data_IF_989233307602
#
_entry.id   IF_989233307602
#
_cell.length_a   1.000
_cell.length_b   1.000
_cell.length_c   1.000
_cell.angle_alpha   90.00
_cell.angle_beta   90.00
_cell.angle_gamma   90.00
#
_symmetry.space_group_name_H-M   'P 1'
#
loop_
_entity.id
_entity.type
_entity.pdbx_description
1 polymer ?
#
# COMPACT_ATOMS: atom_id res chain seq x y z
N UNK A 1 -3.62 -17.86 8.92
CA UNK A 1 -2.52 -18.12 8.13
C UNK A 1 -2.29 -17.32 7.43
N UNK A 2 -3.21 -16.25 6.34
CA UNK A 2 -2.40 -15.57 5.93
C UNK A 2 -1.81 -14.19 6.57
N UNK A 3 -2.87 -13.61 7.89
CA UNK A 3 -1.85 -12.62 8.32
C UNK A 3 -0.41 -12.79 8.88
N UNK A 4 -0.47 -14.39 9.18
CA UNK A 4 1.02 -14.52 9.60
C UNK A 4 1.82 -14.52 8.97
N UNK A 5 1.61 -14.67 7.75
CA UNK A 5 2.47 -15.13 6.20
C UNK A 5 2.68 -13.83 6.14
N UNK A 6 1.98 -13.09 5.60
CA UNK A 6 2.16 -11.13 5.25
C UNK A 6 3.19 -10.78 6.43
N UNK A 7 2.97 -10.87 7.88
CA UNK A 7 4.04 -10.49 8.35
C UNK A 7 5.27 -10.80 8.56
N UNK A 8 5.57 -12.46 8.47
CA UNK A 8 7.03 -12.92 8.07
C UNK A 8 7.34 -12.30 6.99
N UNK A 9 6.79 -12.16 5.61
CA UNK A 9 6.84 -11.67 4.59
C UNK A 9 7.83 -10.16 4.90
N UNK A 10 6.88 -9.69 5.50
CA UNK A 10 6.96 -8.10 5.46
C UNK A 10 8.42 -7.54 6.84
N UNK A 11 7.94 -9.29 8.25
CA UNK A 11 9.70 -8.72 8.80
C UNK A 11 10.96 -8.94 7.71
N UNK A 12 11.02 -10.36 7.10
CA UNK A 12 11.51 -10.48 5.51
C UNK A 12 12.26 -8.91 5.38
N UNK A 13 11.44 -8.61 4.45
CA UNK A 13 11.10 -7.21 3.62
C UNK A 13 11.80 -6.22 4.16
N UNK A 14 12.21 -5.92 5.44
CA UNK A 14 12.50 -4.56 6.43
C UNK A 14 13.06 -3.92 5.62
N UNK A 15 13.72 -3.63 4.27
CA UNK A 15 14.41 -3.12 3.66
C UNK A 15 13.91 -2.73 2.41
N UNK A 16 12.72 -2.22 2.17
CA UNK A 16 11.93 -1.87 0.86
C UNK A 16 12.47 -0.84 -0.07
N UNK A 17 14.02 -1.16 -0.06
CA UNK A 17 15.18 -0.16 -1.45
C UNK A 17 14.94 -0.76 -2.88
N UNK A 18 13.89 -0.40 -3.81
CA UNK A 18 13.43 -0.42 -4.98
C UNK A 18 14.47 0.62 -5.89
N UNK A 19 15.73 1.30 -5.05
CA UNK A 19 16.21 1.94 -5.69
C UNK A 19 17.24 1.53 -6.44
N UNK A 20 17.62 0.72 -6.69
CA UNK A 20 18.07 -0.06 -7.80
C UNK A 20 17.30 -0.78 -9.18
N UNK A 21 16.10 -0.76 -8.93
CA UNK A 21 14.98 -1.19 -9.98
C UNK A 21 15.21 0.34 -11.25
N UNK A 22 15.06 0.40 -12.30
CA UNK A 22 15.45 1.54 -12.89
C UNK A 22 13.95 0.82 -14.27
N UNK A 23 12.84 1.98 -13.81
CA UNK A 23 11.80 2.30 -14.68
C UNK A 23 11.85 3.71 -14.96
N UNK A 24 10.75 4.08 -15.37
CA UNK A 24 9.62 5.28 -15.83
C UNK A 24 8.30 4.86 -15.94
N UNK A 25 7.86 5.91 -14.90
CA UNK A 25 6.42 5.75 -14.65
C UNK A 25 5.85 7.17 -15.69
N UNK A 26 4.64 6.82 -15.60
CA UNK A 26 3.78 7.50 -16.47
C UNK A 26 2.09 7.33 -15.90
N UNK A 27 1.76 8.29 -15.13
CA UNK A 27 0.74 8.24 -14.79
C UNK A 27 -0.45 8.76 -15.36
N UNK A 28 -1.72 8.04 -15.82
CA UNK A 28 -2.82 8.18 -16.44
C UNK A 28 -3.63 8.79 -15.90
N UNK A 29 -3.86 8.57 -14.42
CA UNK A 29 -5.08 9.42 -13.29
C UNK A 29 -4.37 10.64 -12.84
N UNK A 30 -5.08 11.53 -12.69
CA UNK A 30 -4.70 12.81 -11.91
C UNK A 30 -4.88 12.68 -10.62
N UNK A 31 -4.97 11.66 -9.64
CA UNK A 31 -4.97 11.34 -8.15
C UNK A 31 -4.22 11.21 -7.39
N UNK A 32 -3.27 11.71 -6.39
CA UNK A 32 -2.40 11.77 -5.99
C UNK A 32 -2.63 12.10 -4.20
N UNK A 33 -2.20 10.54 -3.49
CA UNK A 33 -2.64 10.47 -2.13
C UNK A 33 -2.36 11.56 -1.33
N UNK A 34 -1.03 11.84 -0.82
CA UNK A 34 -0.68 13.19 -0.37
C UNK A 34 -0.79 14.76 -0.46
N UNK A 35 -1.11 15.01 -1.40
CA UNK A 35 -2.23 15.80 -1.90
C UNK A 35 -3.40 15.90 -1.31
N UNK A 36 -4.14 14.48 -1.48
CA UNK A 36 -5.32 14.77 -0.81
C UNK A 36 -5.64 14.63 0.87
N UNK A 37 -4.49 14.41 1.07
CA UNK A 37 -4.16 14.33 2.39
C UNK A 37 -4.04 15.72 3.10
N UNK A 38 -3.30 16.38 2.36
CA UNK A 38 -3.16 18.01 2.35
C UNK A 38 -3.88 19.04 2.35
N UNK A 39 -5.15 18.35 1.16
CA UNK A 39 -6.30 19.25 1.02
C UNK A 39 -7.44 19.18 2.37
N UNK A 40 -7.19 18.03 2.85
CA UNK A 40 -7.90 17.68 4.09
C UNK A 40 -7.25 17.96 5.62
N UNK A 41 -6.17 18.78 5.57
CA UNK A 41 -5.56 18.54 6.98
C UNK A 41 -4.64 20.25 7.12
N UNK A 42 -5.03 20.74 8.10
CA UNK A 42 -4.25 21.88 8.32
C UNK A 42 -2.95 21.49 9.40
N UNK A 43 -2.33 22.65 9.58
CA UNK A 43 -1.13 22.51 10.74
C UNK A 43 -1.50 21.97 12.24
N UNK A 44 -2.73 22.07 12.56
CA UNK A 44 -3.39 21.46 13.67
C UNK A 44 -4.03 20.53 13.81
N UNK A 45 -4.24 19.66 12.43
CA UNK A 45 -4.47 18.09 12.48
C UNK A 45 -3.60 17.42 13.55
N UNK A 46 -4.44 16.35 14.18
CA UNK A 46 -4.00 14.94 14.56
C UNK A 46 -4.33 14.47 13.38
N UNK A 47 -3.38 13.58 13.02
CA UNK A 47 -3.45 12.29 12.31
C UNK A 47 -2.86 11.01 12.03
N UNK A 48 -3.41 10.04 11.73
CA UNK A 48 -3.07 8.32 12.23
C UNK A 48 -2.82 7.76 10.39
N UNK A 49 -1.37 7.68 10.16
CA UNK A 49 -0.88 6.92 8.90
C UNK A 49 -1.00 5.52 9.14
N UNK A 50 -1.87 4.76 8.88
CA UNK A 50 -1.93 3.07 9.12
C UNK A 50 -0.78 2.40 7.73
N UNK A 51 -0.08 1.36 8.11
CA UNK A 51 0.66 1.07 7.11
C UNK A 51 1.50 1.79 6.86
N UNK A 52 2.85 2.06 7.63
CA UNK A 52 3.39 3.25 7.13
C UNK A 52 4.77 2.45 7.03
N UNK A 53 5.52 1.11 7.31
CA UNK A 53 6.77 0.77 6.89
C UNK A 53 7.54 1.43 7.11
N UNK A 54 8.89 1.57 6.59
CA UNK A 54 10.33 2.06 6.93
C UNK A 54 10.12 3.30 7.42
N UNK A 55 8.82 4.06 6.99
CA UNK A 55 8.59 5.88 7.20
C UNK A 55 8.58 6.26 6.18
N UNK A 56 9.72 6.31 4.82
CA UNK A 56 10.41 7.08 3.97
C UNK A 56 9.00 7.74 3.50
N UNK A 57 8.12 7.43 3.02
CA UNK A 57 7.23 8.23 2.43
C UNK A 57 6.57 9.08 3.39
N UNK A 58 6.11 8.57 4.53
CA UNK A 58 5.56 9.62 5.21
C UNK A 58 6.58 10.64 5.78
N UNK A 59 7.49 10.82 6.06
CA UNK A 59 8.98 11.17 6.65
C UNK A 59 8.74 12.25 4.82
N UNK A 60 8.72 11.59 3.87
CA UNK A 60 9.29 12.62 2.61
C UNK A 60 7.80 13.35 2.15
N UNK A 61 6.94 12.88 2.13
CA UNK A 61 5.41 13.52 1.48
C UNK A 61 4.50 13.74 2.20
N UNK A 62 4.25 13.53 3.40
CA UNK A 62 2.98 14.25 4.38
C UNK A 62 3.04 15.49 4.43
N UNK A 63 1.93 16.14 5.01
CA UNK A 63 2.07 17.77 4.89
C UNK A 63 2.34 17.68 6.07
N UNK A 64 2.81 18.99 6.56
CA UNK A 64 2.94 19.45 7.73
C UNK A 64 1.92 19.44 8.86
N UNK A 65 1.62 18.89 9.79
CA UNK A 65 0.38 18.91 10.28
C UNK A 65 0.35 18.82 11.70
N UNK A 66 -0.44 19.08 12.91
CA UNK A 66 -0.06 19.24 14.74
C UNK A 66 0.78 17.47 14.68
N UNK A 67 0.33 16.88 14.63
CA UNK A 67 0.75 15.28 14.75
C UNK A 67 0.45 14.70 13.99
N UNK A 68 1.77 13.48 13.53
CA UNK A 68 1.09 12.04 13.19
C UNK A 68 1.87 11.42 13.71
N UNK A 69 0.55 10.26 14.46
CA UNK A 69 0.71 8.76 15.02
C UNK A 69 1.29 7.96 13.40
N UNK A 70 2.18 7.44 13.51
CA UNK A 70 2.31 6.33 12.10
C UNK A 70 2.68 5.31 12.69
N UNK A 71 1.58 4.23 12.42
CA UNK A 71 1.55 2.56 12.73
C UNK A 71 2.15 1.45 11.52
N UNK A 72 2.84 0.65 12.04
CA UNK A 72 2.80 -0.64 11.31
C UNK A 72 2.60 -1.74 12.54
N UNK A 73 2.42 -3.33 11.43
CA UNK A 73 2.61 -4.28 12.73
C UNK A 73 3.73 -5.02 12.80
N UNK A 74 4.50 -4.52 11.73
CA UNK A 74 6.07 -5.30 12.00
C UNK A 74 6.86 -4.14 12.85
N UNK A 75 7.51 -4.73 13.78
CA UNK A 75 8.75 -4.41 14.95
C UNK A 75 9.88 -3.84 13.63
N UNK A 76 10.52 -4.51 12.77
CA UNK A 76 11.32 -3.95 11.93
C UNK A 76 11.38 -3.03 11.40
N UNK A 77 9.91 -2.70 10.68
CA UNK A 77 9.69 -1.79 9.68
C UNK A 77 9.77 -0.26 10.63
N UNK A 78 9.42 -0.53 12.20
CA UNK A 78 8.74 0.44 13.06
C UNK A 78 10.43 0.96 14.04
N UNK A 79 11.27 -0.02 13.59
CA UNK A 79 12.95 0.16 13.71
C UNK A 79 13.27 0.80 12.81
N UNK A 80 12.75 0.92 11.59
CA UNK A 80 13.69 1.39 10.50
C UNK A 80 13.02 3.08 10.22
N UNK A 81 11.63 2.52 10.43
CA UNK A 81 11.16 4.27 10.48
C UNK A 81 11.68 5.23 11.60
N UNK A 82 12.11 4.65 12.56
CA UNK A 82 12.71 5.35 14.06
C UNK A 82 14.26 5.76 13.09
N UNK A 83 15.13 5.15 12.54
CA UNK A 83 16.27 5.12 12.07
C UNK A 83 16.07 6.34 10.32
N UNK A 84 15.28 6.04 10.06
CA UNK A 84 15.03 7.03 8.79
C UNK A 84 14.40 8.06 9.37
N UNK A 85 13.49 8.93 10.91
CA UNK A 85 13.40 9.98 11.39
C UNK A 85 14.72 10.86 11.59
N UNK A 86 15.70 10.28 12.20
CA UNK A 86 16.77 11.29 12.47
C UNK A 86 17.27 12.07 11.53
N UNK A 87 16.79 11.69 9.95
CA UNK A 87 17.33 12.54 8.80
C UNK A 87 15.62 13.86 8.59
N UNK A 88 14.88 13.49 9.81
CA UNK A 88 13.70 15.03 9.15
C UNK A 88 13.26 15.56 10.71
N UNK A 89 14.25 16.14 11.76
CA UNK A 89 13.98 16.54 13.06
C UNK A 89 12.65 17.41 12.93
N UNK A 90 12.55 18.12 12.13
CA UNK A 90 11.54 18.92 12.03
C UNK A 90 9.85 18.35 11.76
N UNK A 91 9.75 17.10 11.41
CA UNK A 91 8.89 16.77 11.25
C UNK A 91 7.82 15.76 13.20
N UNK A 92 6.90 16.62 13.54
CA UNK A 92 5.95 15.96 14.38
C UNK A 92 5.32 14.69 14.53
N UNK A 93 5.97 13.66 14.44
CA UNK A 93 5.71 11.72 14.05
C UNK A 93 6.40 10.87 14.91
N UNK A 94 5.45 10.05 15.83
CA UNK A 94 5.58 9.08 16.25
C UNK A 94 4.97 8.20 16.05
N UNK A 95 6.19 6.83 15.96
CA UNK A 95 5.69 5.77 15.17
C UNK A 95 5.83 4.82 16.27
N UNK A 96 4.94 3.71 15.69
CA UNK A 96 4.35 3.11 16.87
C UNK A 96 3.64 1.70 16.25
N UNK A 97 4.13 0.29 17.02
CA UNK A 97 4.06 -1.05 16.69
C UNK A 97 2.44 -0.90 17.06
N UNK A 98 1.36 -1.23 16.11
CA UNK A 98 -0.09 -1.76 15.74
C UNK A 98 -0.40 -2.81 14.93
N UNK A 99 -1.26 -3.31 15.00
CA UNK A 99 -2.54 -4.15 14.14
C UNK A 99 -3.26 -3.16 13.93
N UNK A 100 -3.58 -2.65 12.43
CA UNK A 100 -4.49 -1.77 11.64
C UNK A 100 -6.10 -2.32 11.79
N UNK A 101 -5.80 -3.90 12.31
CA UNK A 101 -7.18 -4.69 12.70
C UNK A 101 -7.61 -4.83 14.18
N UNK A 102 -6.70 -4.35 15.04
CA UNK A 102 -7.21 -4.06 16.35
C UNK A 102 -6.55 -2.72 16.45
N UNK A 103 -7.18 -1.55 16.45
CA UNK A 103 -6.93 -0.06 16.82
C UNK A 103 -6.92 -0.10 18.57
N UNK A 104 -6.15 0.37 19.44
CA UNK A 104 -6.63 0.51 20.85
C UNK A 104 -6.42 2.32 20.70
N UNK A 105 -6.48 2.89 20.13
CA UNK A 105 -6.72 4.13 20.21
C UNK A 105 -8.20 4.54 20.47
N UNK A 106 -8.46 6.06 21.34
CA UNK A 106 -9.97 6.52 22.02
C UNK A 106 -10.79 6.66 20.65
N UNK A 107 -11.66 7.09 20.66
CA UNK A 107 -12.67 7.41 19.63
C UNK A 107 -12.65 8.90 19.57
N UNK A 108 -13.03 9.53 18.45
CA UNK A 108 -13.17 10.85 17.68
C UNK A 108 -11.69 11.34 18.73
N UNK A 109 -10.90 10.98 18.06
CA UNK A 109 -8.97 12.05 18.26
C UNK A 109 -9.20 12.36 16.83
N UNK A 110 -9.26 11.31 15.91
CA UNK A 110 -8.04 11.72 14.10
C UNK A 110 -9.00 13.23 13.49
N UNK A 111 -8.72 14.06 13.48
CA UNK A 111 -8.98 14.49 12.14
C UNK A 111 -8.89 13.85 10.74
N UNK A 112 -7.75 13.57 10.54
CA UNK A 112 -8.02 12.20 9.52
C UNK A 112 -7.15 10.70 9.71
N UNK A 113 -7.69 10.28 9.09
CA UNK A 113 -6.88 8.88 9.43
C UNK A 113 -6.44 8.53 7.28
N UNK A 114 -4.68 7.81 7.68
CA UNK A 114 -4.51 7.28 6.17
C UNK A 114 -4.00 6.08 5.88
N UNK A 115 -4.41 5.29 4.95
CA UNK A 115 -3.98 4.07 4.70
C UNK A 115 -3.15 3.94 3.56
N UNK A 116 -2.43 3.45 2.88
CA UNK A 116 -1.53 3.45 1.77
C UNK A 116 -1.00 1.84 1.98
N UNK A 117 -1.49 0.76 1.08
CA UNK A 117 -1.17 -0.18 0.30
C UNK A 117 -1.13 -0.95 1.39
N UNK A 118 -2.10 -0.72 2.82
CA UNK A 118 -2.40 -1.86 4.05
C UNK A 118 -4.28 -2.19 4.28
N UNK A 119 -4.32 -3.25 4.64
CA UNK A 119 -5.51 -3.65 5.20
C UNK A 119 -5.92 -2.57 5.89
N UNK A 120 -7.56 -2.52 6.59
CA UNK A 120 -8.21 -1.53 7.10
C UNK A 120 -9.24 -2.07 8.24
N UNK A 121 -9.30 -1.50 9.12
CA UNK A 121 -10.51 -1.98 9.90
C UNK A 121 -12.04 -0.89 10.01
N UNK A 122 -12.94 -0.49 8.77
CA UNK A 122 -13.17 0.33 8.36
C UNK A 122 -14.04 0.67 9.57
N UNK A 123 -14.62 -0.25 10.75
CA UNK A 123 -15.65 0.33 11.56
C UNK A 123 -14.78 0.95 12.73
N UNK A 124 -13.47 0.47 13.48
CA UNK A 124 -12.94 1.18 14.10
C UNK A 124 -12.11 2.28 13.20
N UNK A 125 -11.69 2.71 12.65
CA UNK A 125 -11.59 3.84 11.56
C UNK A 125 -12.64 4.93 11.96
N UNK A 126 -13.82 4.48 11.24
CA UNK A 126 -14.95 5.73 11.81
C UNK A 126 -14.82 6.20 13.13
N UNK A 127 -14.89 5.17 14.06
CA UNK A 127 -14.99 5.45 15.92
C UNK A 127 -14.23 6.19 15.75
N UNK A 128 -12.88 5.68 15.04
CA UNK A 128 -11.26 6.74 15.86
C UNK A 128 -11.39 8.40 15.40
N UNK A 129 -12.32 8.83 14.32
CA UNK A 129 -12.27 9.77 13.21
C UNK A 129 -13.09 10.35 14.57
N UNK A 130 -13.24 12.32 14.45
CA UNK A 130 -13.70 13.18 14.92
C UNK A 130 -15.19 13.25 13.85
N UNK A 131 -15.91 13.98 14.56
CA UNK A 131 -17.05 14.15 13.36
C UNK A 131 -16.25 14.97 12.37
N UNK A 132 -17.28 15.22 11.22
CA UNK A 132 -16.19 15.29 9.68
C UNK A 132 -14.97 15.11 9.70
N UNK A 133 -14.27 14.29 10.50
CA UNK A 133 -13.09 13.73 10.01
C UNK A 133 -12.92 13.20 8.68
N UNK A 134 -11.55 12.67 7.91
CA UNK A 134 -11.31 12.47 6.76
C UNK A 134 -10.09 11.27 6.67
N UNK A 135 -11.23 9.79 5.94
CA UNK A 135 -10.24 8.87 5.66
C UNK A 135 -9.91 8.89 4.22
N UNK A 136 -8.53 8.76 4.19
CA UNK A 136 -7.76 8.64 2.79
C UNK A 136 -7.15 7.41 2.89
N UNK A 137 -7.41 6.78 1.45
CA UNK A 137 -6.96 5.23 1.16
C UNK A 137 -6.40 5.24 -0.37
N UNK A 138 -5.37 4.62 -0.05
CA UNK A 138 -4.98 3.89 -1.61
C UNK A 138 -4.13 2.81 -1.63
N UNK A 139 -4.87 1.93 -2.22
CA UNK A 139 -4.80 0.04 -2.32
C UNK A 139 -4.35 0.40 -3.27
N UNK A 140 -3.49 -1.11 -3.44
CA UNK A 140 -3.59 -1.81 -4.54
C UNK A 140 -4.91 -2.81 -5.37
N UNK A 141 -5.11 -2.72 -6.61
CA UNK A 141 -6.59 -3.53 -6.91
C UNK A 141 -5.97 -4.54 -7.37
N UNK A 142 -7.35 -5.41 -7.55
CA UNK A 142 -6.89 -6.81 -7.78
C UNK A 142 -6.49 -6.24 -9.59
N UNK A 143 -7.06 -5.86 -10.46
CA UNK A 143 -6.35 -5.65 -11.85
C UNK A 143 -5.01 -4.89 -11.51
N UNK A 144 -4.11 -4.84 -10.34
CA UNK A 144 -2.62 -4.50 -10.75
C UNK A 144 -2.07 -5.54 -11.08
N UNK A 145 -1.19 -5.34 -12.13
CA UNK A 145 -0.68 -6.07 -13.06
C UNK A 145 -1.20 -7.12 -13.94
N UNK A 146 -1.84 -7.13 -14.13
CA UNK A 146 -3.27 -8.32 -14.32
C UNK A 146 -2.47 -8.84 -15.39
N UNK A 147 -1.87 -8.64 -16.77
CA UNK A 147 -1.90 -9.49 -17.79
C UNK A 147 -0.24 -10.20 -17.75
N UNK A 148 0.38 -10.31 -16.60
CA UNK A 148 1.72 -10.60 -16.20
C UNK A 148 0.49 -11.71 -15.24
N UNK A 149 -0.51 -11.31 -13.91
CA UNK A 149 -0.80 -12.42 -13.19
C UNK A 149 -1.96 -13.32 -13.82
N UNK A 150 -2.04 -12.80 -15.37
CA UNK A 150 -3.31 -13.79 -15.95
C UNK A 150 -2.53 -14.76 -16.85
N UNK A 151 -1.36 -14.31 -17.40
CA UNK A 151 0.09 -15.39 -18.16
C UNK A 151 0.53 -16.19 -17.11
N UNK A 152 0.84 -15.54 -15.88
CA UNK A 152 1.13 -16.79 -15.03
C UNK A 152 -0.28 -17.64 -14.14
N UNK A 153 -1.04 -17.40 -14.28
CA UNK A 153 -2.36 -17.75 -13.40
C UNK A 153 -2.78 -18.41 -12.48
N UNK A 154 -1.77 -17.20 -11.24
CA UNK A 154 -1.57 -16.77 -10.19
C UNK A 154 -1.14 -15.09 -9.94
N UNK A 155 -1.52 -14.97 -9.17
CA UNK A 155 -0.93 -13.29 -8.02
C UNK A 155 -1.87 -13.35 -7.07
N UNK A 156 -1.27 -12.19 -6.27
CA UNK A 156 -1.95 -11.29 -5.39
C UNK A 156 -3.43 -11.06 -6.04
N UNK A 157 -4.34 -11.24 -5.24
CA UNK A 157 -5.65 -10.94 -5.42
C UNK A 157 -6.02 -12.13 -6.63
N UNK A 158 -5.34 -12.34 -7.40
CA UNK A 158 -5.70 -13.09 -8.64
C UNK A 158 -7.03 -13.69 -8.28
N UNK A 159 -7.59 -14.69 -7.47
CA UNK A 159 -8.67 -15.23 -7.45
C UNK A 159 -9.85 -15.07 -6.66
N UNK A 160 -9.79 -13.93 -6.46
CA UNK A 160 -10.53 -13.14 -5.31
C UNK A 160 -11.83 -12.83 -6.55
N UNK A 161 -13.29 -12.95 -5.61
CA UNK A 161 -14.66 -12.67 -6.07
C UNK A 161 -14.49 -11.43 -6.44
N UNK A 162 -14.25 -11.01 -5.57
CA UNK A 162 -14.85 -9.21 -5.60
C UNK A 162 -13.13 -8.49 -5.00
N UNK A 163 -12.90 -7.34 -5.85
CA UNK A 163 -11.91 -6.16 -5.58
C UNK A 163 -12.20 -6.18 -3.93
N UNK A 164 -10.66 -5.84 -3.98
CA UNK A 164 -10.42 -5.06 -2.85
C UNK A 164 -11.08 -3.68 -2.28
N UNK A 165 -11.12 -3.12 -3.57
CA UNK A 165 -11.36 -1.63 -3.67
C UNK A 165 -13.02 -1.34 -3.93
N UNK A 166 -14.23 -2.75 -3.91
CA UNK A 166 -14.73 -3.17 -4.22
C UNK A 166 -15.34 -3.11 -2.21
N UNK A 167 -14.49 -4.22 -1.80
CA UNK A 167 -14.72 -4.43 -0.58
C UNK A 167 -14.64 -3.26 0.42
N UNK A 168 -13.45 -2.89 0.52
CA UNK A 168 -13.43 -1.59 1.02
C UNK A 168 -14.30 -0.66 1.03
N UNK A 169 -14.96 -0.25 -0.33
CA UNK A 169 -15.92 0.62 -0.01
C UNK A 169 -17.52 -0.07 0.29
N UNK A 170 -17.72 -1.29 0.21
CA UNK A 170 -18.89 -1.79 1.25
C UNK A 170 -18.70 -1.63 2.31
N UNK A 171 -17.24 -2.07 3.36
CA UNK A 171 -16.68 -2.03 4.20
C UNK A 171 -17.21 -0.48 5.29
N UNK A 172 -16.59 0.32 4.25
CA UNK A 172 -17.30 1.58 4.86
C UNK A 172 -18.19 2.10 5.00
N UNK A 173 -19.24 1.77 3.93
CA UNK A 173 -19.91 2.16 3.80
C UNK A 173 -21.25 1.35 4.91
N UNK A 174 -20.86 0.15 5.42
CA UNK A 174 -21.23 -0.57 6.54
C UNK A 174 -21.01 0.24 7.82
N UNK A 175 -19.98 0.72 7.85
CA UNK A 175 -19.16 1.32 8.75
C UNK A 175 -19.76 2.91 9.53
N UNK A 176 -20.59 3.59 8.76
CA UNK A 176 -21.77 4.25 8.68
C UNK A 176 -20.91 5.49 7.70
N UNK A 177 -19.60 5.58 7.13
CA UNK A 177 -19.43 6.61 5.93
C UNK A 177 -20.16 7.07 5.19
N UNK A 178 -20.80 8.67 4.74
CA UNK A 178 -22.00 9.00 4.02
C UNK A 178 -21.33 9.68 2.88
N UNK A 179 -20.24 10.05 2.89
CA UNK A 179 -19.67 10.70 1.43
C UNK A 179 -18.30 9.68 1.11
N UNK A 180 -18.48 8.75 0.37
CA UNK A 180 -17.86 7.70 -0.33
C UNK A 180 -17.05 8.36 -1.39
N UNK A 181 -16.17 8.68 -1.75
CA UNK A 181 -15.63 8.89 -3.31
C UNK A 181 -14.25 7.71 -3.59
N UNK A 182 -14.70 7.35 -4.75
CA UNK A 182 -13.56 6.46 -5.13
C UNK A 182 -13.34 5.91 -6.55
N UNK A 183 -11.74 5.87 -6.56
CA UNK A 183 -11.36 6.28 -8.09
C UNK A 183 -10.42 5.02 -7.89
N UNK A 184 -10.31 4.52 -10.02
CA UNK A 184 -9.52 4.16 -10.53
C UNK A 184 -8.16 4.98 -10.78
N UNK A 185 -6.55 4.13 -10.34
CA UNK A 185 -5.62 4.75 -10.20
C UNK A 185 -4.88 4.20 -11.19
N UNK A 186 -4.63 4.54 -12.51
CA UNK A 186 -3.51 4.11 -13.85
C UNK A 186 -2.40 5.10 -13.71
N UNK A 187 -1.00 3.46 -13.39
CA UNK A 187 -0.11 4.18 -14.20
C UNK A 187 0.68 2.99 -15.18
N UNK A 188 1.31 3.43 -16.01
CA UNK A 188 2.06 2.64 -16.75
C UNK A 188 3.79 2.26 -16.00
N UNK A 189 3.97 1.91 -15.83
CA UNK A 189 5.76 1.66 -15.70
C UNK A 189 6.23 1.25 -16.48
N UNK A 190 7.88 1.54 -16.99
CA UNK A 190 8.40 1.25 -18.25
C UNK A 190 9.63 0.85 -17.74
N UNK A 191 10.03 -0.70 -17.22
CA UNK A 191 11.32 -1.17 -17.18
C UNK A 191 12.31 -1.14 -17.94
N UNK A 192 13.39 -0.69 -17.70
CA UNK A 192 14.40 -0.57 -18.42
C UNK A 192 15.16 -1.81 -19.23
N UNK A 193 15.28 -2.76 -18.21
CA UNK A 193 15.81 -3.89 -18.31
C UNK A 193 14.81 -5.22 -17.85
N UNK A 194 15.11 -6.18 -18.89
CA UNK A 194 14.60 -7.83 -18.17
C UNK A 194 15.17 -7.62 -16.72
N UNK A 195 16.24 -7.59 -16.44
CA UNK A 195 16.55 -7.64 -14.69
C UNK A 195 16.01 -6.63 -14.13
N UNK A 196 15.55 -5.28 -14.30
CA UNK A 196 14.62 -4.72 -13.39
C UNK A 196 13.29 -5.38 -13.40
N UNK A 197 12.88 -5.29 -14.47
CA UNK A 197 11.26 -6.06 -13.99
C UNK A 197 11.45 -7.76 -13.01
N UNK A 198 12.39 -8.18 -13.42
CA UNK A 198 12.56 -9.48 -12.47
C UNK A 198 12.95 -9.16 -11.46
N UNK A 199 13.87 -7.89 -10.82
CA UNK A 199 13.97 -8.09 -9.58
C UNK A 199 13.01 -7.10 -8.78
N UNK A 200 12.04 -6.33 -9.83
CA UNK A 200 10.96 -5.86 -9.05
C UNK A 200 9.64 -7.30 -8.48
N UNK A 201 9.28 -8.24 -9.36
CA UNK A 201 8.31 -9.35 -9.29
C UNK A 201 9.14 -10.45 -8.46
N UNK A 202 10.60 -10.47 -8.31
CA UNK A 202 11.36 -10.90 -6.82
C UNK A 202 10.89 -10.57 -5.45
N UNK A 203 10.82 -9.34 -5.28
CA UNK A 203 11.14 -8.26 -3.81
C UNK A 203 9.19 -7.67 -3.76
N UNK A 204 8.67 -8.45 -4.22
CA UNK A 204 7.17 -7.88 -4.51
C UNK A 204 6.14 -9.61 -4.58
N UNK A 205 4.90 -9.11 -3.72
CA UNK A 205 3.88 -10.19 -3.77
C UNK A 205 3.13 -10.64 -4.82
N UNK A 206 3.30 -9.89 -6.42
CA UNK A 206 2.47 -9.83 -7.57
C UNK A 206 2.77 -11.11 -8.04
N UNK A 207 3.12 -12.09 -8.32
CA UNK A 207 2.57 -13.07 -8.66
C UNK A 207 2.52 -13.83 -7.13
N UNK A 208 2.36 -13.28 -6.07
CA UNK A 208 2.48 -14.93 -4.98
C UNK A 208 0.82 -14.58 -3.89
N UNK A 209 0.32 -15.66 -4.07
CA UNK A 209 -0.42 -15.00 -2.94
C UNK A 209 -0.77 -16.32 -1.60
N UNK A 210 -0.58 -15.24 -0.54
CA UNK A 210 -0.10 -15.29 0.77
C UNK A 210 -1.09 -16.82 1.69
N UNK A 211 -2.63 -17.02 1.04
CA UNK A 211 -3.58 -17.36 1.20
C UNK A 211 -3.42 -19.16 0.84
N UNK A 212 -2.31 -18.96 0.02
CA UNK A 212 -2.01 -20.79 -0.71
C UNK A 212 -0.81 -21.36 0.22
N UNK A 213 -0.24 -20.50 1.32
CA UNK A 213 1.60 -20.77 1.70
C UNK A 213 0.96 -21.94 2.65
N UNK A 214 1.23 -22.72 3.13
CA UNK A 214 0.61 -23.91 4.07
C UNK A 214 1.57 -23.91 5.02
N UNK A 215 3.06 -23.45 5.09
CA UNK A 215 4.07 -24.50 5.51
C UNK A 215 4.73 -23.33 6.77
N UNK A 216 4.97 -23.73 7.87
CA UNK A 216 5.87 -22.85 9.13
C UNK A 216 7.27 -22.26 8.38
N UNK A 217 7.46 -23.46 7.28
CA UNK A 217 9.07 -22.23 7.38
C UNK A 217 9.11 -21.26 6.08
N UNK A 218 7.89 -20.59 5.89
CA UNK A 218 7.69 -19.35 4.99
C UNK A 218 9.26 -18.58 4.96
N UNK A 219 10.08 -19.19 3.27
CA UNK A 219 11.10 -18.40 2.69
C UNK A 219 10.13 -17.92 1.47
N UNK A 220 9.86 -16.52 1.30
CA UNK A 220 9.97 -16.25 0.20
C UNK A 220 10.87 -16.61 -0.29
N UNK A 221 10.07 -17.48 -1.69
CA UNK A 221 11.17 -17.56 -2.83
C UNK A 221 10.10 -17.45 -4.19
N UNK A 222 9.87 -16.16 -4.55
CA UNK A 222 8.92 -16.82 -5.99
C UNK A 222 9.45 -17.44 -6.69
N UNK A 223 8.82 -18.47 -7.48
CA UNK A 223 9.27 -18.94 -8.36
C UNK A 223 8.64 -18.39 -9.51
N UNK A 224 9.77 -17.90 -10.61
CA UNK A 224 9.33 -17.20 -11.66
C UNK A 224 9.56 -18.17 -13.05
N UNK A 225 8.90 -18.73 -14.22
CA UNK A 225 8.77 -19.69 -14.53
C UNK A 225 9.00 -18.79 -15.66
N UNK A 226 10.57 -18.88 -16.06
CA UNK A 226 11.00 -18.46 -17.31
C UNK A 226 10.62 -18.79 -18.79
N UNK A 227 10.48 -19.12 -19.02
CA UNK A 227 9.47 -19.20 -20.22
C UNK A 227 8.29 -18.70 -20.15
N UNK A 228 7.07 -18.37 -19.49
CA UNK A 228 6.48 -17.17 -19.04
C UNK A 228 6.99 -15.95 -18.89
N UNK A 229 7.99 -15.91 -18.10
CA UNK A 229 8.48 -14.25 -18.11
C UNK A 229 9.28 -13.66 -19.49
N UNK A 230 9.85 -14.99 -20.12
CA UNK A 230 10.28 -14.32 -21.69
C UNK A 230 8.84 -14.11 -22.66
N UNK A 231 8.31 -14.85 -22.41
CA UNK A 231 6.77 -14.38 -22.97
C UNK A 231 6.37 -13.28 -22.71
N UNK A 232 6.34 -12.97 -21.76
CA UNK A 232 5.82 -11.37 -21.01
C UNK A 232 6.47 -10.17 -21.87
N UNK A 233 7.59 -10.47 -21.44
CA UNK A 233 8.86 -9.79 -22.16
C UNK A 233 8.50 -9.42 -23.50
N UNK A 234 8.49 -10.70 -24.61
CA UNK A 234 8.48 -10.46 -26.01
C UNK A 234 7.38 -9.53 -26.26
N UNK A 235 6.59 -9.54 -25.74
CA UNK A 235 4.79 -9.54 -25.96
C UNK A 235 4.81 -7.78 -25.84
N UNK A 236 5.24 -7.64 -24.14
CA UNK A 236 5.23 -6.04 -23.65
C UNK A 236 6.56 -5.00 -23.69
N UNK A 237 7.54 -5.35 -24.42
CA UNK A 237 8.71 -4.86 -24.58
C UNK A 237 8.37 -3.97 -25.85
N UNK A 238 8.28 -2.59 -25.71
CA UNK A 238 8.49 -1.57 -26.49
C UNK A 238 9.63 -0.64 -26.17
N UNK A 239 9.47 0.45 -27.79
CA UNK A 239 10.77 1.63 -27.29
C UNK A 239 11.30 2.64 -25.90
N UNK A 240 10.01 2.13 -25.47
CA UNK A 240 10.04 3.03 -24.20
C UNK A 240 11.06 2.25 -22.67
N UNK A 241 10.62 0.72 -23.02
CA UNK A 241 11.35 -0.26 -21.96
C UNK A 241 10.26 -1.53 -21.75
N UNK A 242 9.99 -2.29 -21.28
CA UNK A 242 9.01 -3.27 -20.63
C UNK A 242 8.08 -2.78 -20.12
N UNK A 243 6.94 -3.13 -20.14
CA UNK A 243 5.62 -2.04 -20.27
C UNK A 243 4.72 -3.28 -18.78
N UNK A 244 4.66 -2.34 -17.70
CA UNK A 244 3.34 -2.91 -17.33
C UNK A 244 2.99 -2.07 -16.51
N UNK A 245 1.71 -2.30 -16.51
CA UNK A 245 0.00 -1.90 -16.06
C UNK A 245 0.06 -1.77 -14.33
N UNK A 246 -0.12 -1.14 -13.78
CA UNK A 246 -0.42 -0.64 -12.46
C UNK A 246 -1.59 -0.31 -11.98
N UNK A 247 -2.50 -0.57 -11.49
CA UNK A 247 -3.73 -0.35 -11.25
C UNK A 247 -3.96 -0.22 -9.71
N UNK A 248 -4.03 0.89 -9.24
CA UNK A 248 -4.62 1.03 -7.98
C UNK A 248 -5.75 1.73 -7.59
N UNK A 249 -6.23 2.03 -6.74
CA UNK A 249 -7.80 2.60 -6.44
C UNK A 249 -7.40 3.60 -5.48
N UNK A 250 -7.82 4.77 -4.82
CA UNK A 250 -8.12 5.65 -4.18
C UNK A 250 -9.95 5.59 -3.53
N UNK A 251 -9.76 6.15 -2.22
CA UNK A 251 -10.80 6.39 -1.40
C UNK A 251 -10.67 7.46 -0.72
N UNK A 252 -12.07 8.82 -0.57
CA UNK A 252 -11.74 9.69 0.41
C UNK A 252 -13.30 9.10 0.58
N UNK A 253 -13.32 9.18 2.31
CA UNK A 253 -14.74 9.15 2.62
C UNK A 253 -14.39 9.99 4.19
N UNK A 254 -15.48 10.41 4.78
CA UNK A 254 -15.98 11.56 5.35
C UNK A 254 -16.98 11.01 6.57
N UNK A 255 -16.87 10.91 7.61
CA UNK A 255 -17.38 10.78 8.89
C UNK A 255 -18.50 11.29 8.77
#
# INVERSE_FOLDING_TARGET
MKEINELKFYDKMANWDFSQIKYKEQNKTNWDFYKKIKENTNEKSLCLDLGTGGGENVLKHYPNVGMIIATDFSKEMIKTAKENYKNYPNKNIKFTLMNNLEMTFPKEIFDLISARHTIINAKQIYECLVDGGTLVIRGVDQKDCWEIKELFGRGQAYKDEMPISEKDYLDLKEAGFTKIEKVQILHNEYYKTEDDLMALLLKTPILDDYSEIKNEDFVHKPIIEEEKFNEYVTKYKIEKGILLKRVYYGIIAKK
#
